data_IF_999719008518
#
_entry.id   IF_999719008518
#
_cell.length_a   1.000
_cell.length_b   1.000
_cell.length_c   1.000
_cell.angle_alpha   90.00
_cell.angle_beta   90.00
_cell.angle_gamma   90.00
#
_symmetry.space_group_name_H-M   'P 1'
#
loop_
_entity.id
_entity.type
_entity.pdbx_description
1 polymer ?
#
# COMPACT_ATOMS: atom_id res chain seq x y z
N UNK A 1 -9.68 5.90 -0.42
CA UNK A 1 -9.38 5.80 0.96
C UNK A 1 -8.89 7.40 0.73
N UNK A 2 -8.64 7.82 2.63
CA UNK A 2 -7.84 8.99 2.92
C UNK A 2 -6.06 8.47 2.64
N UNK A 3 -5.45 9.19 2.88
CA UNK A 3 -3.84 9.27 3.35
C UNK A 3 -4.24 8.63 5.20
N UNK A 4 -4.94 9.18 5.48
CA UNK A 4 -4.40 9.02 7.06
C UNK A 4 -5.55 7.35 7.54
N UNK A 5 -6.34 7.41 6.73
CA UNK A 5 -6.74 5.81 6.38
C UNK A 5 -6.20 4.68 6.35
N UNK A 6 -4.98 5.34 5.42
CA UNK A 6 -4.02 4.25 5.14
C UNK A 6 -2.57 4.24 5.79
N UNK A 7 -2.39 5.44 6.52
CA UNK A 7 -1.16 5.44 7.17
C UNK A 7 -1.27 4.17 8.33
N UNK A 8 -1.83 3.97 9.66
CA UNK A 8 -1.61 2.04 9.91
C UNK A 8 -0.94 1.07 9.29
N UNK A 9 -1.80 1.33 7.86
CA UNK A 9 -1.12 -0.17 6.91
C UNK A 9 0.36 0.05 6.14
N UNK A 10 0.43 1.87 5.83
CA UNK A 10 1.72 1.79 5.30
C UNK A 10 3.06 1.90 6.45
N UNK A 11 2.62 2.12 7.52
CA UNK A 11 3.49 1.95 8.82
C UNK A 11 3.47 0.82 8.75
N UNK A 12 2.57 -0.37 9.13
CA UNK A 12 3.12 -1.39 9.90
C UNK A 12 4.14 -2.17 8.62
N UNK A 13 4.09 -2.04 7.39
CA UNK A 13 4.69 -2.55 6.53
C UNK A 13 6.04 -2.01 6.26
N UNK A 14 6.30 -0.52 6.98
CA UNK A 14 7.54 -0.26 6.92
C UNK A 14 8.01 -0.84 8.32
N UNK A 15 7.82 -1.37 9.25
CA UNK A 15 7.74 -1.15 10.42
C UNK A 15 8.18 -2.76 11.15
N UNK A 16 7.37 -3.67 10.34
CA UNK A 16 6.79 -5.65 10.61
C UNK A 16 8.19 -6.06 9.32
N UNK A 17 8.47 -6.40 9.99
CA UNK A 17 8.92 -7.69 8.59
C UNK A 17 8.34 -8.57 8.40
N UNK A 18 8.18 -8.71 7.08
CA UNK A 18 7.33 -10.26 6.40
C UNK A 18 6.21 -9.60 6.17
N UNK A 19 5.55 -8.46 5.76
CA UNK A 19 4.65 -8.26 5.96
C UNK A 19 3.78 -7.01 4.65
N UNK A 20 3.11 -7.64 3.74
CA UNK A 20 2.61 -7.44 2.99
C UNK A 20 1.21 -6.60 2.65
N UNK A 21 1.38 -5.26 2.03
CA UNK A 21 -0.20 -4.25 2.00
C UNK A 21 -0.32 -5.02 0.46
N UNK A 22 -1.97 -5.04 0.88
CA UNK A 22 -2.95 -5.21 -0.05
C UNK A 22 -3.78 -4.55 -0.70
N UNK A 23 -3.75 -3.26 -1.24
CA UNK A 23 -4.98 -2.68 -1.44
C UNK A 23 -5.95 -2.98 -2.85
N UNK A 24 -6.87 -3.19 -2.82
CA UNK A 24 -8.32 -3.09 -3.33
C UNK A 24 -8.66 -1.95 -3.95
N UNK A 25 -8.78 -1.79 -5.40
CA UNK A 25 -9.16 -0.60 -6.09
C UNK A 25 -10.53 -1.00 -7.50
N UNK A 26 -10.88 -0.63 -7.66
CA UNK A 26 -11.78 -0.49 -8.99
C UNK A 26 -11.58 -1.71 -9.88
N UNK A 27 -10.00 -1.42 -10.46
CA UNK A 27 -9.34 -1.47 -11.23
C UNK A 27 -8.79 -3.47 -11.09
N UNK A 28 -8.71 -3.51 -9.73
CA UNK A 28 -7.79 -4.58 -9.45
C UNK A 28 -7.61 -4.20 -8.07
N UNK A 29 -6.88 -6.08 -7.20
CA UNK A 29 -5.71 -5.53 -6.33
C UNK A 29 -4.51 -5.91 -6.52
N UNK A 30 -3.88 -4.89 -6.30
CA UNK A 30 -2.47 -3.99 -5.74
C UNK A 30 -1.90 -5.03 -4.25
N UNK A 31 -0.64 -5.70 -4.99
CA UNK A 31 0.32 -6.20 -3.65
C UNK A 31 1.41 -5.56 -3.70
N UNK A 32 2.35 -5.16 -2.86
CA UNK A 32 3.56 -5.00 -2.30
C UNK A 32 3.69 -4.23 -1.43
N UNK A 33 4.89 -4.04 -0.80
CA UNK A 33 6.04 -3.10 -0.04
C UNK A 33 7.22 -3.49 0.39
N UNK A 34 8.53 -2.73 0.45
CA UNK A 34 9.47 -2.42 1.39
C UNK A 34 9.61 -1.03 2.14
N UNK A 35 9.14 -0.92 2.36
CA UNK A 35 9.00 0.78 2.48
C UNK A 35 8.36 1.70 1.51
N UNK A 36 6.95 1.73 1.18
CA UNK A 36 6.27 2.50 0.25
C UNK A 36 6.76 4.16 0.46
N UNK A 37 6.72 4.67 -0.83
CA UNK A 37 7.24 6.25 -1.30
C UNK A 37 5.82 6.72 -1.44
N UNK A 38 5.81 7.84 -0.06
CA UNK A 38 4.37 8.58 0.06
C UNK A 38 4.39 10.17 -0.36
N UNK A 39 3.18 10.22 -0.77
CA UNK A 39 3.44 12.13 -1.18
C UNK A 39 2.00 12.21 -0.39
N UNK A 40 1.25 13.54 -0.87
CA UNK A 40 0.28 13.92 0.17
C UNK A 40 -1.35 13.51 -0.80
N UNK A 41 -1.04 12.91 -2.16
CA UNK A 41 -2.35 12.42 -2.98
C UNK A 41 -2.29 11.01 -3.14
N UNK A 42 -0.59 10.81 -3.07
CA UNK A 42 -0.06 9.35 -4.06
C UNK A 42 0.51 8.59 -2.97
N UNK A 43 0.79 7.30 -3.38
CA UNK A 43 2.04 6.33 -2.64
C UNK A 43 2.25 5.32 -3.79
N UNK A 44 3.42 5.08 -3.69
CA UNK A 44 4.17 3.83 -4.30
C UNK A 44 4.10 2.42 -4.03
N UNK A 45 3.20 1.35 -4.34
CA UNK A 45 3.36 0.04 -4.05
C UNK A 45 4.44 -0.98 -4.70
N UNK A 46 5.97 -1.38 -4.04
CA UNK A 46 6.78 -2.20 -5.27
C UNK A 46 6.25 -3.40 -4.48
N UNK A 47 6.80 -4.56 -5.06
CA UNK A 47 6.70 -5.88 -5.28
C UNK A 47 7.88 -6.44 -6.35
N UNK A 48 8.91 -6.71 -5.41
CA UNK A 48 10.38 -7.23 -6.54
C UNK A 48 10.74 -5.98 -6.86
N UNK A 49 11.26 -6.01 -7.82
CA UNK A 49 11.25 -4.82 -9.23
C UNK A 49 10.15 -4.36 -9.78
N UNK A 50 8.79 -4.85 -9.59
CA UNK A 50 7.48 -4.01 -9.73
C UNK A 50 7.38 -3.10 -8.87
N UNK A 51 6.63 -1.81 -9.38
CA UNK A 51 6.30 -0.57 -8.78
C UNK A 51 4.89 -0.21 -9.65
N UNK A 52 3.66 0.15 -8.62
CA UNK A 52 3.10 1.25 -9.03
C UNK A 52 2.62 2.34 -8.06
N UNK A 53 2.23 2.92 -9.02
CA UNK A 53 1.36 4.50 -8.40
C UNK A 53 0.23 4.64 -8.11
N UNK A 54 -0.32 4.41 -6.93
CA UNK A 54 -1.97 4.26 -6.38
C UNK A 54 -2.06 5.97 -5.91
N UNK A 55 -3.10 6.44 -6.03
CA UNK A 55 -4.00 7.57 -5.32
C UNK A 55 -4.47 6.60 -4.51
N UNK A 56 -4.91 7.43 -2.89
CA UNK A 56 -5.30 7.32 -1.92
C UNK A 56 -6.87 6.98 -1.94
N UNK A 57 -7.67 7.71 -3.14
CA UNK A 57 -9.13 7.94 -3.36
C UNK A 57 -9.20 6.77 -3.95
N UNK A 58 -8.11 6.13 -4.62
CA UNK A 58 -8.60 4.96 -5.56
C UNK A 58 -8.69 3.42 -5.29
N UNK A 59 -8.30 3.72 -3.57
CA UNK A 59 -8.20 2.33 -2.69
C UNK A 59 -9.80 2.55 -2.32
N UNK A 60 -10.22 1.14 -2.32
CA UNK A 60 -11.59 1.23 -2.20
C UNK A 60 -11.17 0.18 -0.52
N UNK A 61 -10.24 -1.00 -0.50
CA UNK A 61 -10.41 -1.14 0.97
C UNK A 61 -8.41 -2.07 1.27
N UNK A 62 -8.11 -1.85 2.31
CA UNK A 62 -6.69 -2.39 2.84
C UNK A 62 -6.15 -2.92 3.67
N UNK A 63 -5.45 -4.54 3.53
CA UNK A 63 -5.60 -5.66 4.42
C UNK A 63 -3.78 -5.68 4.50
N UNK A 64 -3.46 -6.16 5.71
CA UNK A 64 -1.90 -6.86 5.37
C UNK A 64 -2.17 -8.19 5.58
N UNK A 65 -0.82 -8.62 4.91
CA UNK A 65 -0.46 -10.06 4.91
C UNK A 65 0.79 -10.39 5.31
N UNK A 66 0.46 -11.55 6.35
CA UNK A 66 2.19 -11.71 7.00
C UNK A 66 2.26 -12.83 6.24
N UNK A 67 3.69 -13.01 6.07
CA UNK A 67 4.22 -14.05 4.78
C UNK A 67 5.69 -14.45 5.79
#
# INVERSE_FOLDING_TARGET
MTKSDLGPYLDAVTNEDGTLLICKTEQGAYIGDFNPSCDEEDFVLTYEDVSVSLSYAQVLSATLLKV
#
